data_IF_655186470213
#
_entry.id   IF_655186470213
#
_cell.length_a   1.000
_cell.length_b   1.000
_cell.length_c   1.000
_cell.angle_alpha   90.00
_cell.angle_beta   90.00
_cell.angle_gamma   90.00
#
_symmetry.space_group_name_H-M   'P 1'
#
loop_
_entity.id
_entity.type
_entity.pdbx_description
1 polymer ?
#
# COMPACT_ATOMS: atom_id res chain seq x y z
N UNK A 1 -13.74 -0.34 -6.43
CA UNK A 1 -12.49 -1.29 -6.92
C UNK A 1 -11.54 0.28 -6.96
N UNK A 2 -10.45 -0.13 -6.31
CA UNK A 2 -9.48 1.06 -5.83
C UNK A 2 -7.90 0.86 -7.07
N UNK A 3 -8.90 2.01 -7.97
CA UNK A 3 -7.56 2.02 -9.09
C UNK A 3 -5.74 2.75 -8.52
N UNK A 4 -5.28 2.17 -8.19
CA UNK A 4 -3.94 1.66 -7.61
C UNK A 4 -2.83 2.25 -8.96
N UNK A 5 -3.22 2.57 -9.85
CA UNK A 5 -2.65 3.35 -11.16
C UNK A 5 -2.05 4.43 -11.11
N UNK A 6 -2.97 4.85 -10.36
CA UNK A 6 -2.81 6.79 -10.06
C UNK A 6 -2.14 6.97 -8.58
N UNK A 7 -1.29 5.88 -7.74
CA UNK A 7 -1.23 5.84 -6.51
C UNK A 7 0.05 6.13 -6.91
N UNK A 8 1.14 7.44 -6.73
CA UNK A 8 2.80 7.27 -6.77
C UNK A 8 3.51 6.18 -5.67
N UNK A 9 2.76 6.05 -4.44
CA UNK A 9 3.69 5.18 -3.58
C UNK A 9 3.83 3.65 -4.22
N UNK A 10 2.91 3.81 -5.07
CA UNK A 10 2.85 2.16 -5.11
C UNK A 10 2.80 1.51 -6.80
N UNK A 11 3.93 0.64 -7.05
CA UNK A 11 3.44 0.19 -8.72
C UNK A 11 3.33 -1.31 -8.67
N UNK A 12 3.34 -1.97 -9.98
CA UNK A 12 2.88 -3.81 -10.39
C UNK A 12 3.38 -3.83 -11.56
N UNK A 13 3.93 -4.92 -11.68
CA UNK A 13 4.73 -5.35 -12.24
C UNK A 13 4.37 -6.81 -12.64
N UNK A 14 3.52 -7.60 -14.03
CA UNK A 14 3.09 -8.77 -14.17
C UNK A 14 4.30 -9.73 -13.92
N UNK A 15 5.30 -9.79 -13.59
CA UNK A 15 6.18 -10.55 -13.83
C UNK A 15 6.81 -10.43 -11.83
N UNK A 16 6.78 -9.75 -11.67
CA UNK A 16 6.54 -9.62 -9.97
C UNK A 16 5.42 -9.68 -8.83
N UNK A 17 5.53 -10.16 -7.86
CA UNK A 17 5.40 -10.98 -6.79
C UNK A 17 3.78 -11.74 -7.34
N UNK A 18 3.34 -12.42 -8.48
CA UNK A 18 2.31 -13.10 -9.61
C UNK A 18 1.31 -11.14 -10.00
N UNK A 19 2.05 -10.04 -10.37
CA UNK A 19 1.75 -9.21 -10.65
C UNK A 19 0.78 -8.25 -9.42
N UNK A 20 1.06 -8.44 -8.42
CA UNK A 20 0.52 -7.81 -7.20
C UNK A 20 0.65 -6.11 -7.18
N UNK A 21 0.13 -5.22 -6.70
CA UNK A 21 0.46 -3.95 -6.42
C UNK A 21 1.30 -4.34 -5.01
N UNK A 22 2.80 -3.63 -5.29
CA UNK A 22 3.78 -3.42 -4.11
C UNK A 22 3.84 -1.76 -3.73
N UNK A 23 4.41 -1.88 -2.89
CA UNK A 23 4.83 -0.56 -2.33
C UNK A 23 6.41 -0.27 -3.64
N UNK A 24 6.77 0.96 -4.03
CA UNK A 24 7.81 1.21 -4.82
C UNK A 24 8.87 1.13 -4.28
N UNK A 25 9.63 0.43 -5.35
CA UNK A 25 10.77 0.27 -4.41
C UNK A 25 11.00 -1.20 -4.42
N UNK A 26 10.02 -1.71 -3.81
CA UNK A 26 9.57 -2.75 -3.03
C UNK A 26 9.24 -4.08 -3.40
N UNK A 27 9.26 -5.27 -2.43
CA UNK A 27 8.21 -6.69 -2.55
C UNK A 27 6.91 -7.00 -1.90
N UNK A 28 6.35 -5.90 -1.56
CA UNK A 28 6.03 -5.59 -0.06
C UNK A 28 4.55 -5.31 -0.59
N UNK A 29 3.58 -6.71 -0.79
CA UNK A 29 2.29 -6.27 -1.17
C UNK A 29 1.64 -5.18 -0.52
N UNK A 30 0.54 -4.36 -0.82
CA UNK A 30 -0.01 -3.39 -0.35
C UNK A 30 -1.24 -3.79 0.30
N UNK A 31 -1.78 -5.19 0.02
CA UNK A 31 -2.88 -5.77 0.92
C UNK A 31 -1.89 -6.23 2.30
N UNK A 32 -0.80 -6.66 2.36
CA UNK A 32 -0.21 -6.67 3.67
C UNK A 32 -0.12 -5.24 4.50
N UNK A 33 -0.51 -4.31 3.93
CA UNK A 33 -0.20 -2.79 5.10
C UNK A 33 -1.62 -3.20 5.49
N UNK A 34 -2.68 -3.55 5.20
CA UNK A 34 -4.29 -3.72 5.13
C UNK A 34 -4.61 -4.60 6.44
N UNK A 35 -3.85 -6.03 5.63
CA UNK A 35 -4.05 -7.46 6.85
C UNK A 35 -3.29 -6.83 8.10
N UNK A 36 -1.98 -6.18 8.08
CA UNK A 36 -1.56 -5.98 9.72
C UNK A 36 -2.10 -4.99 10.21
N UNK A 37 -2.79 -3.98 9.43
CA UNK A 37 -3.78 -3.08 10.03
C UNK A 37 -4.98 -3.93 10.73
N UNK A 38 -5.74 -4.74 10.06
CA UNK A 38 -6.74 -5.35 10.87
C UNK A 38 -5.74 -6.41 12.08
N UNK A 39 -4.73 -7.09 12.00
CA UNK A 39 -4.06 -7.75 13.08
C UNK A 39 -3.93 -6.23 13.99
N UNK A 40 -4.43 -5.27 14.18
CA UNK A 40 -4.11 -4.30 15.44
C UNK A 40 -2.32 -3.31 15.22
N UNK A 41 -1.76 -3.88 13.85
CA UNK A 41 -0.43 -3.29 14.09
C UNK A 41 -0.84 -1.31 13.74
N UNK A 42 0.07 -0.65 14.07
CA UNK A 42 0.20 0.74 13.70
C UNK A 42 1.22 1.01 12.69
N UNK A 43 0.54 1.69 11.93
CA UNK A 43 1.90 1.73 11.00
C UNK A 43 3.22 2.66 11.33
N UNK A 44 4.09 2.93 12.36
CA UNK A 44 5.05 2.77 12.29
C UNK A 44 5.53 1.40 12.40
N UNK A 45 5.09 0.22 13.52
CA UNK A 45 5.28 -0.95 13.82
C UNK A 45 5.63 -1.80 11.93
N UNK A 46 4.63 -1.24 11.21
CA UNK A 46 4.65 -2.02 9.79
C UNK A 46 5.98 -1.49 8.91
N UNK A 47 6.36 -0.34 9.35
CA UNK A 47 7.54 0.80 8.29
C UNK A 47 8.75 -0.24 8.86
N UNK A 48 8.78 -0.48 10.61
CA UNK A 48 9.86 -1.12 11.48
C UNK A 48 10.15 -2.68 10.77
N UNK A 49 8.65 -3.44 10.79
CA UNK A 49 8.77 -4.46 9.71
C UNK A 49 9.27 -4.68 8.24
N UNK A 50 9.36 -3.35 7.51
CA UNK A 50 9.68 -3.25 6.28
C UNK A 50 10.29 -1.85 5.80
N UNK A 51 11.64 -2.75 6.31
CA UNK A 51 12.41 -1.24 5.84
C UNK A 51 12.63 -0.59 5.08
N UNK A 52 12.42 -1.10 3.56
CA UNK A 52 11.91 -0.68 2.49
C UNK A 52 11.16 0.25 2.21
N UNK A 53 9.44 0.08 2.84
CA UNK A 53 8.79 0.92 2.60
C UNK A 53 8.53 1.99 3.68
N UNK A 54 8.67 3.38 3.52
CA UNK A 54 8.61 4.80 3.58
C UNK A 54 7.64 4.94 4.51
N UNK A 55 7.40 5.80 5.53
CA UNK A 55 6.36 6.23 6.36
C UNK A 55 5.28 6.84 5.47
N UNK A 56 5.95 7.59 4.61
CA UNK A 56 5.39 8.70 3.61
C UNK A 56 4.77 7.87 2.45
N UNK A 57 5.46 7.14 1.85
CA UNK A 57 4.60 5.68 1.34
C UNK A 57 3.24 5.12 1.89
N UNK A 58 3.19 4.89 2.93
CA UNK A 58 2.20 4.02 4.30
C UNK A 58 1.03 4.78 3.92
N UNK A 59 1.43 6.56 4.37
CA UNK A 59 0.36 7.85 4.33
C UNK A 59 0.11 7.70 3.21
N UNK A 60 0.55 8.04 2.01
CA UNK A 60 -0.11 8.13 0.32
C UNK A 60 -1.05 6.82 0.05
N UNK A 61 -0.57 5.69 0.03
CA UNK A 61 -1.66 4.62 0.41
C UNK A 61 -2.90 5.25 0.60
N UNK A 62 -3.05 5.42 2.28
CA UNK A 62 -4.03 5.00 3.48
C UNK A 62 -4.86 6.41 2.00
N UNK A 63 -4.46 7.32 2.07
CA UNK A 63 -4.84 8.88 1.73
C UNK A 63 -5.28 8.62 -0.09
N UNK A 64 -4.93 7.40 -0.60
CA UNK A 64 -5.39 7.19 -1.85
C UNK A 64 -6.43 6.42 -1.36
N UNK A 65 -6.49 5.31 -0.70
CA UNK A 65 -7.84 4.18 -0.60
C UNK A 65 -8.51 5.28 0.33
N UNK A 66 -8.45 5.99 0.99
CA UNK A 66 -9.76 7.10 2.12
C UNK A 66 -10.11 8.35 0.43
N UNK A 67 -9.25 8.35 -0.26
CA UNK A 67 -10.06 9.44 -1.77
C UNK A 67 -11.30 8.57 -2.60
N UNK A 68 -10.41 7.39 -2.57
CA UNK A 68 -10.99 6.31 -3.54
C UNK A 68 -12.73 5.69 -3.09
N UNK A 69 -12.63 5.74 -1.59
CA UNK A 69 -14.42 5.54 -0.95
C UNK A 69 -15.31 6.47 -0.59
N UNK A 70 -14.09 8.26 -1.35
CA UNK A 70 -15.46 9.42 -0.91
C UNK A 70 -15.97 10.10 -2.06
N UNK A 71 -15.39 8.74 -2.87
CA UNK A 71 -16.42 9.14 -4.24
C UNK A 71 -17.71 8.63 -4.44
N UNK A 72 -19.12 9.74 -4.31
CA UNK A 72 -20.31 9.06 -4.68
C UNK A 72 -20.62 8.06 -5.65
N UNK A 73 -20.73 7.03 -5.38
CA UNK A 73 -21.41 6.22 -6.88
C UNK A 73 -22.44 7.26 -7.49
#
# INVERSE_FOLDING_TARGET
MIDWSSCAAVERDPERVSGAWVFRGTRVPVAALFENLEDGALVSQFVEWFPGVTLEQVRTVLEHAAGSALVPA
#
